data_IF_670679227888
#
_entry.id   IF_670679227888
#
_cell.length_a   1.000
_cell.length_b   1.000
_cell.length_c   1.000
_cell.angle_alpha   90.00
_cell.angle_beta   90.00
_cell.angle_gamma   90.00
#
_symmetry.space_group_name_H-M   'P 1'
#
loop_
_entity.id
_entity.type
_entity.pdbx_description
1 polymer ?
#
# COMPACT_ATOMS: atom_id res chain seq x y z
N UNK A 1 -0.28 -10.57 6.32
CA UNK A 1 -0.36 -10.75 7.18
C UNK A 1 -0.18 -8.66 7.92
N UNK A 2 -0.33 -9.06 9.22
CA UNK A 2 -0.06 -7.49 10.28
C UNK A 2 0.88 -7.18 10.83
N UNK A 3 1.71 -6.57 10.75
CA UNK A 3 3.41 -6.35 11.40
C UNK A 3 3.10 -4.86 12.36
N UNK A 4 3.91 -4.95 13.23
CA UNK A 4 4.46 -3.69 13.82
C UNK A 4 6.01 -3.77 13.82
N UNK A 5 6.07 -2.55 12.73
CA UNK A 5 7.64 -1.69 12.55
C UNK A 5 8.38 -1.78 13.91
N UNK A 6 9.33 -1.63 14.19
CA UNK A 6 9.54 -1.78 15.66
C UNK A 6 10.52 -0.68 15.63
N UNK A 7 11.02 0.26 14.46
CA UNK A 7 11.74 0.76 14.28
C UNK A 7 10.88 2.38 14.92
N UNK A 8 9.48 2.71 14.75
CA UNK A 8 8.65 3.30 14.66
C UNK A 8 7.07 3.30 15.03
N UNK A 9 7.23 1.98 15.23
CA UNK A 9 5.72 1.64 15.64
C UNK A 9 4.72 1.56 14.51
N UNK A 10 4.80 1.61 13.47
CA UNK A 10 4.09 1.84 12.37
C UNK A 10 3.37 0.36 12.21
N UNK A 11 2.34 0.23 12.32
CA UNK A 11 1.66 -1.07 11.74
C UNK A 11 1.90 -1.25 9.91
N UNK A 12 2.41 -2.18 9.50
CA UNK A 12 2.09 -2.32 8.45
C UNK A 12 2.03 -3.63 7.96
N UNK A 13 1.10 -3.59 6.85
CA UNK A 13 1.11 -4.98 5.94
C UNK A 13 1.74 -5.78 5.34
N UNK A 14 2.42 -7.43 5.22
CA UNK A 14 3.25 -7.48 4.79
C UNK A 14 2.32 -8.62 3.88
N UNK A 15 2.85 -9.07 2.22
CA UNK A 15 2.51 -9.13 1.33
C UNK A 15 3.67 -10.11 0.83
N UNK A 16 4.00 -11.64 0.60
CA UNK A 16 4.81 -12.62 0.28
C UNK A 16 4.06 -12.24 -1.72
N UNK A 17 5.73 -11.81 -2.63
CA UNK A 17 5.40 -11.80 -3.83
C UNK A 17 6.39 -12.76 -4.37
N UNK A 18 5.87 -13.04 -6.10
CA UNK A 18 6.89 -13.64 -6.81
C UNK A 18 7.45 -12.88 -7.69
N UNK A 19 9.26 -12.18 -8.04
CA UNK A 19 9.38 -11.58 -8.34
C UNK A 19 9.15 -11.55 -10.19
N UNK A 20 9.60 -12.52 -10.27
CA UNK A 20 8.97 -13.20 -12.09
C UNK A 20 7.56 -12.91 -12.26
N UNK A 21 7.13 -12.59 -11.10
CA UNK A 21 5.63 -11.92 -11.79
C UNK A 21 5.41 -10.47 -12.20
N UNK A 22 6.93 -9.48 -11.37
CA UNK A 22 6.58 -8.19 -11.79
C UNK A 22 5.67 -7.34 -11.31
N UNK A 23 5.22 -8.21 -10.04
CA UNK A 23 4.04 -7.44 -9.11
C UNK A 23 4.89 -6.51 -8.50
N UNK A 24 6.12 -6.53 -7.75
CA UNK A 24 7.13 -5.66 -6.90
C UNK A 24 7.44 -4.22 -7.51
N UNK A 25 7.75 -4.08 -8.77
CA UNK A 25 7.92 -3.23 -9.68
C UNK A 25 6.84 -2.53 -10.07
N UNK A 26 5.59 -3.15 -10.05
CA UNK A 26 4.40 -2.39 -10.46
C UNK A 26 3.88 -1.47 -9.03
N UNK A 27 4.10 -2.76 -7.52
CA UNK A 27 3.88 -1.95 -6.49
C UNK A 27 4.56 -0.92 -6.32
N UNK A 28 5.54 -0.66 -6.66
CA UNK A 28 7.01 0.66 -6.22
C UNK A 28 6.90 1.71 -7.17
N UNK A 29 5.40 1.47 -8.42
CA UNK A 29 5.44 2.59 -9.32
C UNK A 29 5.15 3.95 -8.49
N UNK A 30 4.39 4.07 -7.79
CA UNK A 30 3.97 5.20 -6.77
C UNK A 30 4.20 5.46 -5.75
N UNK A 31 5.77 4.53 -5.30
CA UNK A 31 6.14 4.80 -3.59
C UNK A 31 7.59 5.87 -3.34
N UNK A 32 8.01 6.34 -4.44
CA UNK A 32 9.09 7.46 -5.03
C UNK A 32 8.90 8.52 -4.08
N UNK A 33 9.80 9.40 -3.32
CA UNK A 33 9.83 10.35 -2.22
C UNK A 33 9.16 11.20 -3.31
N UNK A 34 9.49 11.55 -4.30
CA UNK A 34 8.43 12.49 -4.88
C UNK A 34 6.92 12.53 -4.90
N UNK A 35 6.39 11.24 -5.17
CA UNK A 35 4.52 10.95 -4.66
C UNK A 35 4.22 11.08 -3.60
N UNK A 36 5.65 10.69 -2.63
CA UNK A 36 5.06 10.60 -0.98
C UNK A 36 4.90 12.22 0.08
N UNK A 37 5.34 13.28 -1.17
CA UNK A 37 5.14 14.56 -0.99
C UNK A 37 3.60 15.12 -1.55
N UNK A 38 3.00 14.41 -2.26
CA UNK A 38 1.72 14.77 -2.71
C UNK A 38 0.44 14.05 -2.03
N UNK A 39 -0.06 14.91 -1.57
CA UNK A 39 -1.38 14.90 -0.53
C UNK A 39 -2.66 13.97 -1.24
N UNK A 40 -2.70 14.02 -2.74
CA UNK A 40 -3.43 13.41 -3.72
C UNK A 40 -3.31 12.09 -4.50
N UNK A 41 -2.17 11.72 -3.72
CA UNK A 41 -1.65 10.21 -4.04
C UNK A 41 -1.63 9.48 -3.05
N UNK A 42 -3.22 8.93 -3.35
CA UNK A 42 -3.88 7.77 -2.26
C UNK A 42 -3.43 6.56 -2.59
N UNK A 43 -2.51 6.09 -3.98
CA UNK A 43 -1.97 4.78 -3.70
C UNK A 43 -1.41 4.32 -2.32
N UNK A 44 -1.18 3.03 -2.17
CA UNK A 44 -1.04 2.08 -1.10
C UNK A 44 0.52 2.12 -1.08
N UNK A 45 1.09 3.16 -0.31
CA UNK A 45 2.76 3.15 -0.38
C UNK A 45 3.44 1.91 0.14
N UNK A 46 4.56 1.29 -0.59
CA UNK A 46 5.52 -0.18 -0.24
C UNK A 46 6.36 0.98 0.72
N UNK A 47 6.59 0.52 2.13
CA UNK A 47 7.98 0.80 2.95
C UNK A 47 9.05 0.20 2.32
N UNK A 48 9.11 -0.72 1.71
CA UNK A 48 10.07 -1.97 1.39
C UNK A 48 10.02 -3.43 1.61
N UNK A 49 11.23 -4.04 1.32
CA UNK A 49 11.01 -5.43 0.57
C UNK A 49 11.61 -5.88 1.47
N UNK A 50 11.41 -7.52 2.46
CA UNK A 50 12.32 -8.33 3.08
C UNK A 50 12.76 -9.90 2.18
N UNK A 51 13.94 -9.92 2.41
CA UNK A 51 14.10 -11.29 1.04
C UNK A 51 13.65 -12.49 1.94
N UNK A 52 13.35 -13.37 0.80
CA UNK A 52 13.06 -14.92 1.76
C UNK A 52 13.86 -15.97 1.88
N UNK A 53 14.38 -16.34 2.94
CA UNK A 53 15.27 -17.05 2.80
C UNK A 53 14.97 -18.39 2.13
N UNK A 54 16.30 -18.86 1.03
CA UNK A 54 16.01 -20.15 0.03
C UNK A 54 15.09 -20.11 -1.08
N UNK A 55 14.47 -18.89 -0.87
CA UNK A 55 13.89 -18.61 -2.32
C UNK A 55 13.98 -17.35 -3.28
N UNK A 56 15.03 -17.27 -3.89
CA UNK A 56 15.45 -16.18 -4.95
C UNK A 56 14.00 -15.14 -5.58
N UNK A 57 13.41 -16.55 -6.06
CA UNK A 57 12.17 -15.71 -6.81
C UNK A 57 10.74 -15.25 -5.82
N UNK A 58 11.18 -15.27 -4.40
CA UNK A 58 10.08 -14.39 -3.34
C UNK A 58 10.20 -13.51 -2.62
N UNK A 59 9.65 -12.34 -2.30
CA UNK A 59 10.33 -11.49 -1.60
C UNK A 59 9.00 -11.09 -0.95
N UNK A 60 8.95 -10.51 0.53
CA UNK A 60 7.90 -9.97 1.42
C UNK A 60 7.66 -8.66 0.96
N UNK A 61 6.61 -7.83 0.45
CA UNK A 61 6.36 -6.30 0.28
C UNK A 61 6.25 -6.56 1.79
N UNK A 62 6.40 -5.04 2.27
CA UNK A 62 6.04 -4.08 3.35
C UNK A 62 5.54 -2.82 3.21
N UNK A 63 4.28 -3.12 3.42
CA UNK A 63 3.15 -1.73 3.02
C UNK A 63 2.86 -0.95 4.22
N UNK A 64 2.02 -0.07 3.98
CA UNK A 64 0.97 0.83 5.05
C UNK A 64 0.02 -0.26 5.65
N UNK A 65 -0.49 -0.59 6.74
CA UNK A 65 -1.82 -0.66 7.06
C UNK A 65 -2.90 -0.62 6.29
N UNK A 66 -3.34 -1.32 5.27
CA UNK A 66 -4.41 -0.97 4.69
C UNK A 66 -6.32 -1.34 5.36
N UNK A 67 -7.04 -0.50 5.33
CA UNK A 67 -8.61 -0.71 5.71
C UNK A 67 -8.83 -1.80 4.60
N UNK A 68 -10.14 -2.30 5.14
CA UNK A 68 -10.61 -2.97 4.31
C UNK A 68 -11.84 -2.45 3.67
N UNK A 69 -11.51 -2.45 2.18
CA UNK A 69 -12.04 -1.16 1.25
C UNK A 69 -13.83 -1.84 0.89
N UNK A 70 -13.92 -3.59 0.83
CA UNK A 70 -15.23 -4.25 0.65
C UNK A 70 -16.08 -3.55 1.27
N UNK A 71 -16.13 -2.97 2.67
CA UNK A 71 -17.27 -3.23 3.79
C UNK A 71 -16.26 -1.56 4.39
N UNK A 72 -16.67 -0.50 3.09
CA UNK A 72 -16.43 0.90 3.98
C UNK A 72 -17.76 0.90 4.89
N UNK A 73 -17.49 1.69 6.05
CA UNK A 73 -18.54 1.85 7.02
C UNK A 73 -18.60 3.29 6.83
N UNK A 74 -19.75 3.45 5.91
CA UNK A 74 -20.23 4.75 5.79
C UNK A 74 -21.27 4.77 6.88
N UNK A 75 -21.31 6.10 7.67
CA UNK A 75 -22.14 6.74 8.61
C UNK A 75 -23.14 7.95 7.97
N UNK A 76 -22.57 8.66 6.92
CA UNK A 76 -23.14 9.75 5.95
C UNK A 76 -22.78 9.89 4.66
N UNK A 77 -23.90 10.32 3.78
CA UNK A 77 -23.59 10.59 2.20
C UNK A 77 -22.52 11.54 2.27
N UNK A 78 -22.31 12.26 2.85
CA UNK A 78 -21.07 13.15 2.50
C UNK A 78 -19.51 12.37 2.77
N UNK A 79 -19.36 10.96 3.68
CA UNK A 79 -18.26 10.42 3.74
C UNK A 79 -18.21 9.29 2.67
N UNK A 80 -18.99 9.12 1.42
CA UNK A 80 -19.30 8.13 0.59
C UNK A 80 -18.71 9.06 -0.70
N UNK A 81 -19.23 10.28 -0.86
CA UNK A 81 -18.66 11.13 -1.96
C UNK A 81 -17.42 11.56 -1.79
N UNK A 82 -16.33 12.14 -0.44
CA UNK A 82 -15.25 12.25 -0.05
C UNK A 82 -14.52 10.61 -0.81
N UNK A 83 -14.95 9.52 -0.24
CA UNK A 83 -14.73 8.07 -0.91
C UNK A 83 -14.23 8.21 -2.20
N UNK A 84 -15.13 8.33 -2.85
CA UNK A 84 -15.21 7.98 -4.54
C UNK A 84 -14.62 9.30 -5.16
N UNK A 85 -14.67 10.71 -4.63
CA UNK A 85 -13.55 11.22 -4.68
C UNK A 85 -11.55 11.39 -4.56
N UNK A 86 -11.39 10.78 -3.12
CA UNK A 86 -10.27 10.05 -3.39
C UNK A 86 -10.02 8.89 -4.19
N UNK A 87 -10.81 8.27 -4.71
CA UNK A 87 -10.36 7.05 -5.58
C UNK A 87 -10.22 7.50 -7.06
N UNK A 88 -11.02 8.85 -6.86
CA UNK A 88 -10.72 9.29 -8.71
C UNK A 88 -9.15 10.28 -8.60
N UNK A 89 -9.11 10.95 -7.46
CA UNK A 89 -7.75 11.35 -7.83
C UNK A 89 -6.46 10.54 -7.71
N UNK A 90 -6.67 8.97 -6.75
CA UNK A 90 -5.43 8.50 -6.80
C UNK A 90 -5.88 7.70 -8.32
N UNK A 91 -5.98 7.94 -9.18
CA UNK A 91 -6.38 7.64 -10.72
C UNK A 91 -5.81 8.78 -11.51
N UNK A 92 -5.64 9.98 -11.24
CA UNK A 92 -4.84 10.90 -11.53
C UNK A 92 -3.57 11.01 -11.30
N UNK A 93 -2.84 9.87 -10.43
CA UNK A 93 -1.49 10.16 -9.70
C UNK A 93 -0.75 9.94 -11.03
#
# INVERSE_FOLDING_TARGET
MDALRVSDSLMAAMKRVKVSSGEDRIATLFSNDTHNSNSHDHCVRVLGFLPVPEEEDEKILVMVRMHKIMDPRFRTVGEAFQFIKEMIEGLHS
#
